data_IF_598860774938
#
_entry.id   IF_598860774938
#
_cell.length_a   1.000
_cell.length_b   1.000
_cell.length_c   1.000
_cell.angle_alpha   90.00
_cell.angle_beta   90.00
_cell.angle_gamma   90.00
#
_symmetry.space_group_name_H-M   'P 1'
#
loop_
_entity.id
_entity.type
_entity.pdbx_description
1 polymer ?
#
# COMPACT_ATOMS: atom_id res chain seq x y z
N UNK A 1 21.81 -14.17 14.02
CA UNK A 1 20.79 -13.23 14.09
C UNK A 1 20.48 -12.09 13.44
N UNK A 2 20.10 -12.13 12.07
CA UNK A 2 19.61 -10.82 11.56
C UNK A 2 18.81 -10.38 12.80
N UNK A 3 19.23 -8.69 12.51
CA UNK A 3 18.36 -7.60 12.95
C UNK A 3 17.25 -6.90 12.16
N UNK A 4 16.34 -7.09 12.10
CA UNK A 4 15.40 -6.52 11.88
C UNK A 4 15.16 -5.09 11.70
N UNK A 5 15.08 -4.03 11.04
CA UNK A 5 15.99 -2.46 10.97
C UNK A 5 14.70 -2.19 9.65
N UNK A 6 14.49 -0.92 10.07
CA UNK A 6 13.66 0.46 8.81
C UNK A 6 13.44 1.48 9.54
N UNK A 7 13.22 2.05 8.33
CA UNK A 7 12.87 3.89 8.56
C UNK A 7 11.88 4.03 8.78
N UNK A 8 11.90 4.70 9.90
CA UNK A 8 10.62 5.66 10.51
C UNK A 8 10.49 7.18 9.44
N UNK A 9 9.03 7.07 9.12
CA UNK A 9 9.28 8.13 8.41
C UNK A 9 7.83 9.15 9.45
N UNK A 10 8.08 10.33 9.13
CA UNK A 10 6.72 11.14 9.41
C UNK A 10 6.10 10.82 8.27
N UNK A 11 4.75 10.59 8.15
CA UNK A 11 3.51 10.85 7.41
C UNK A 11 2.68 12.01 7.32
N UNK A 12 2.78 12.59 8.58
CA UNK A 12 1.55 13.77 9.02
C UNK A 12 0.14 12.50 9.32
N UNK A 13 -0.96 13.12 9.26
CA UNK A 13 -2.37 12.98 9.97
C UNK A 13 -3.00 12.29 8.71
N UNK A 14 -3.73 10.90 8.84
CA UNK A 14 -4.17 10.16 7.79
C UNK A 14 -5.34 9.38 8.27
N UNK A 15 -5.94 9.03 7.22
CA UNK A 15 -6.92 7.94 7.92
C UNK A 15 -6.87 7.21 6.56
N UNK A 16 -6.79 5.25 7.10
CA UNK A 16 -6.58 4.40 6.36
C UNK A 16 -7.73 3.23 6.11
N UNK A 17 -8.34 2.77 5.59
CA UNK A 17 -8.77 1.50 5.31
C UNK A 17 -8.73 0.28 4.55
N UNK A 18 -9.76 -0.54 4.50
CA UNK A 18 -9.18 -2.16 4.22
C UNK A 18 -10.88 -2.17 4.05
N UNK A 19 -10.86 -2.28 2.65
CA UNK A 19 -12.35 -2.57 1.88
C UNK A 19 -12.79 -1.83 2.34
N UNK A 20 -13.42 -0.68 2.30
CA UNK A 20 -14.00 0.43 3.22
C UNK A 20 -14.16 0.75 4.70
N UNK A 21 -13.28 -0.26 5.33
CA UNK A 21 -13.45 -0.28 7.12
C UNK A 21 -12.19 0.39 7.39
N UNK A 22 -12.68 1.37 8.17
CA UNK A 22 -11.21 2.06 9.07
C UNK A 22 -10.57 1.07 9.87
N UNK A 23 -9.38 0.79 9.33
CA UNK A 23 -8.33 -0.31 9.49
C UNK A 23 -6.77 0.47 10.04
N UNK A 24 -6.19 -0.01 10.86
CA UNK A 24 -4.36 0.13 11.15
C UNK A 24 -3.92 -0.22 10.02
N UNK A 25 -2.94 0.06 9.26
CA UNK A 25 -1.65 -0.82 8.27
C UNK A 25 -0.66 -0.92 8.73
N UNK A 26 -0.57 -1.93 9.35
CA UNK A 26 0.61 -2.25 10.09
C UNK A 26 0.64 -2.22 11.04
N UNK A 27 1.50 -2.73 11.91
CA UNK A 27 2.12 -2.33 13.41
C UNK A 27 3.38 -1.97 13.54
N UNK A 28 3.80 -0.62 13.13
CA UNK A 28 4.65 0.44 13.23
C UNK A 28 4.78 0.93 14.55
N UNK A 29 3.60 1.16 14.92
CA UNK A 29 3.41 2.16 16.23
C UNK A 29 3.64 0.94 17.58
N UNK A 30 3.46 -0.24 17.24
CA UNK A 30 3.71 -1.04 18.23
C UNK A 30 5.34 -1.53 18.48
N UNK A 31 5.71 -1.84 17.30
CA UNK A 31 7.03 -1.86 16.82
C UNK A 31 8.20 -0.73 17.90
N UNK A 32 7.61 0.57 17.27
CA UNK A 32 8.07 1.69 17.80
C UNK A 32 7.99 1.49 19.44
N UNK A 33 7.00 0.80 20.08
CA UNK A 33 6.93 1.25 21.50
C UNK A 33 7.62 -0.60 22.07
N UNK A 34 7.97 -0.89 21.47
CA UNK A 34 8.71 -2.58 21.86
C UNK A 34 7.58 -3.32 21.90
N UNK A 35 7.22 -3.63 21.43
CA UNK A 35 5.48 -4.00 21.25
C UNK A 35 5.38 -4.94 20.29
N UNK A 36 6.00 -6.07 19.52
CA UNK A 36 6.14 -7.02 18.51
C UNK A 36 6.76 -8.50 19.47
N UNK A 37 6.25 -9.60 18.61
CA UNK A 37 6.04 -10.75 18.76
C UNK A 37 7.87 -11.28 18.47
N UNK A 38 8.87 -11.88 19.70
CA UNK A 38 10.30 -12.40 19.71
C UNK A 38 10.13 -13.44 19.60
N UNK A 39 9.03 -14.54 18.62
CA UNK A 39 9.14 -16.19 18.92
C UNK A 39 9.62 -15.75 17.57
N UNK A 40 10.95 -16.91 17.13
CA UNK A 40 11.74 -17.18 16.48
C UNK A 40 10.95 -17.50 14.81
N UNK A 41 11.41 -17.36 14.07
CA UNK A 41 11.03 -16.94 12.52
C UNK A 41 8.81 -15.82 12.86
N UNK A 42 9.12 -15.17 13.35
CA UNK A 42 7.96 -14.48 13.06
C UNK A 42 8.35 -13.12 12.25
N UNK A 43 7.16 -12.97 11.44
CA UNK A 43 7.38 -12.58 10.09
C UNK A 43 7.36 -11.06 10.15
N UNK A 44 8.75 -10.45 10.83
CA UNK A 44 8.61 -9.22 11.10
C UNK A 44 8.46 -8.28 10.10
N UNK A 45 8.79 -7.91 8.66
CA UNK A 45 8.59 -7.35 7.55
C UNK A 45 7.27 -7.21 7.08
N UNK A 46 6.56 -8.74 7.15
CA UNK A 46 4.98 -8.60 7.07
C UNK A 46 4.34 -7.71 8.18
N UNK A 47 4.38 -7.97 9.09
CA UNK A 47 3.57 -7.44 10.27
C UNK A 47 3.98 -5.87 10.42
N UNK A 48 5.41 -5.69 10.17
CA UNK A 48 5.64 -4.12 9.93
C UNK A 48 4.88 -2.97 9.52
N UNK A 49 4.78 -3.46 7.85
CA UNK A 49 4.43 -3.00 7.01
C UNK A 49 3.21 -3.30 6.72
N UNK A 50 2.28 -4.62 7.24
CA UNK A 50 1.19 -4.64 7.05
C UNK A 50 0.80 -5.47 5.87
N UNK A 51 0.31 -7.13 6.19
CA UNK A 51 0.01 -7.90 4.88
C UNK A 51 -1.52 -7.88 5.18
N UNK A 52 -2.12 -7.16 5.32
CA UNK A 52 -3.62 -7.15 5.03
C UNK A 52 -3.90 -7.24 3.46
N UNK A 53 -4.98 -7.42 3.15
CA UNK A 53 -5.14 -7.59 1.74
C UNK A 53 -6.46 -7.33 1.53
N UNK A 54 -6.90 -7.07 0.55
CA UNK A 54 -8.23 -6.29 -0.13
C UNK A 54 -7.86 -4.66 -0.48
N UNK A 55 -8.96 -3.83 -1.07
CA UNK A 55 -8.61 -2.64 -1.40
C UNK A 55 -8.27 -1.76 -0.23
N UNK A 56 -6.85 -1.28 -0.19
CA UNK A 56 -6.39 -0.32 0.78
C UNK A 56 -6.92 1.18 0.52
N UNK A 57 -7.30 2.05 1.29
CA UNK A 57 -7.01 3.27 1.13
C UNK A 57 -6.54 3.85 2.16
N UNK A 58 -5.94 5.27 1.41
CA UNK A 58 -5.40 5.79 2.74
C UNK A 58 -5.86 7.70 1.92
N UNK A 59 -6.52 8.20 2.65
CA UNK A 59 -6.93 9.44 2.73
C UNK A 59 -6.32 10.63 3.98
N UNK A 60 -5.57 11.47 3.01
CA UNK A 60 -4.76 12.43 4.07
C UNK A 60 -5.66 13.94 4.08
N UNK A 61 -6.70 14.15 3.26
CA UNK A 61 -7.55 15.20 3.00
C UNK A 61 -6.58 16.52 2.80
N UNK A 62 -5.64 16.08 1.34
CA UNK A 62 -4.73 17.35 0.98
C UNK A 62 -5.92 17.64 -0.23
N UNK A 63 -7.19 18.59 -0.55
CA UNK A 63 -8.10 18.49 -1.77
C UNK A 63 -7.16 19.34 -2.89
N UNK A 64 -5.93 19.73 -2.81
CA UNK A 64 -5.35 20.36 -4.03
C UNK A 64 -4.42 19.41 -4.67
N UNK A 65 -4.04 18.19 -3.76
CA UNK A 65 -3.24 17.19 -4.34
C UNK A 65 -3.79 16.25 -5.48
N UNK A 66 -3.15 15.43 -5.72
CA UNK A 66 -3.59 14.45 -7.15
C UNK A 66 -4.05 13.01 -6.31
N UNK A 67 -5.18 12.22 -6.51
CA UNK A 67 -5.80 11.01 -6.02
C UNK A 67 -4.49 9.88 -6.85
N UNK A 68 -4.12 9.04 -5.98
CA UNK A 68 -2.54 8.17 -6.59
C UNK A 68 -3.47 6.93 -6.90
N UNK A 69 -3.21 5.46 -8.01
CA UNK A 69 -3.29 4.12 -7.67
C UNK A 69 -2.20 3.32 -8.06
N UNK A 70 -1.45 3.00 -6.53
CA UNK A 70 -0.62 1.96 -6.67
C UNK A 70 -0.91 0.78 -6.62
N UNK A 71 -0.43 -0.02 -7.67
CA UNK A 71 -0.55 -1.54 -8.44
C UNK A 71 1.02 -2.16 -8.78
N UNK A 72 0.69 -3.03 -7.37
CA UNK A 72 1.84 -3.32 -6.38
C UNK A 72 2.23 -4.73 -5.79
N UNK A 73 2.98 -5.69 -6.37
CA UNK A 73 3.54 -6.79 -4.90
C UNK A 73 4.01 -6.58 -3.31
N UNK A 74 3.94 -7.37 -2.93
CA UNK A 74 4.76 -6.77 -1.69
C UNK A 74 5.66 -6.08 -1.64
N UNK A 75 6.59 -5.49 -2.66
CA UNK A 75 6.68 -4.54 -2.62
C UNK A 75 7.00 -3.54 -2.24
N UNK A 76 5.50 -2.87 -2.47
CA UNK A 76 4.66 -1.86 -2.34
C UNK A 76 5.00 -1.54 -0.67
N UNK A 77 4.54 -2.71 0.18
CA UNK A 77 4.11 -2.25 1.55
C UNK A 77 5.00 -1.87 2.33
N UNK A 78 6.29 -1.33 1.78
CA UNK A 78 7.56 -0.57 2.42
C UNK A 78 7.22 0.88 2.46
N UNK A 79 6.63 1.47 1.10
CA UNK A 79 6.61 2.70 0.24
C UNK A 79 5.31 3.71 0.11
N UNK A 80 4.22 2.24 0.22
CA UNK A 80 2.46 2.78 -0.27
C UNK A 80 2.55 3.78 0.40
N UNK A 81 2.64 3.68 2.46
CA UNK A 81 2.41 4.98 3.11
C UNK A 81 3.26 6.63 2.49
N UNK A 82 4.22 5.73 2.71
CA UNK A 82 5.09 7.50 2.31
C UNK A 82 5.00 7.95 1.12
N UNK A 83 4.50 7.30 -0.25
CA UNK A 83 4.15 7.84 -1.08
C UNK A 83 2.73 8.28 -1.12
N UNK A 84 1.64 7.58 -0.56
CA UNK A 84 0.41 7.89 -0.08
C UNK A 84 0.47 9.34 0.32
N UNK A 85 1.41 9.98 1.69
CA UNK A 85 1.55 11.06 2.16
C UNK A 85 1.70 11.87 1.20
N UNK A 86 1.92 12.20 -0.20
CA UNK A 86 2.03 13.13 -0.72
C UNK A 86 0.81 13.70 -1.78
N UNK A 87 -0.56 13.02 -1.45
CA UNK A 87 -1.67 12.63 -2.74
C UNK A 87 -3.09 12.84 -1.41
N UNK A 88 -3.64 13.26 -2.23
CA UNK A 88 -5.04 13.94 -1.21
C UNK A 88 -5.58 12.13 -0.67
N UNK A 89 -5.80 11.39 -1.91
CA UNK A 89 -6.54 10.31 -1.39
C UNK A 89 -5.18 9.17 -2.50
N UNK A 90 -4.89 7.59 -1.50
CA UNK A 90 -4.45 6.83 -2.26
C UNK A 90 -5.35 5.58 -2.32
N UNK A 91 -5.21 4.68 -3.07
CA UNK A 91 -5.80 3.62 -3.54
C UNK A 91 -4.28 2.60 -3.81
N UNK A 92 -4.22 1.21 -2.99
CA UNK A 92 -3.03 0.58 -3.23
C UNK A 92 -4.09 -0.63 -3.38
N UNK A 93 -3.60 -1.51 -4.74
CA UNK A 93 -4.37 -2.75 -4.66
C UNK A 93 -3.02 -4.18 -5.02
N UNK A 94 -3.04 -5.07 -4.58
CA UNK A 94 -2.10 -6.08 -4.63
C UNK A 94 -2.86 -7.07 -6.03
N UNK A 95 -1.33 -7.88 -5.79
CA UNK A 95 -1.67 -8.67 -7.08
C UNK A 95 -3.08 -9.17 -7.39
N UNK A 96 -3.58 -9.81 -6.16
CA UNK A 96 -5.22 -10.22 -6.25
C UNK A 96 -5.72 -9.26 -6.44
N UNK A 97 -5.62 -8.47 -6.42
CA UNK A 97 -6.95 -7.23 -6.38
C UNK A 97 -6.67 -6.64 -7.73
N UNK A 98 -5.35 -6.92 -8.07
CA UNK A 98 -5.51 -6.03 -9.55
C UNK A 98 -5.82 -7.28 -10.84
N UNK A 99 -5.99 -8.67 -10.32
CA UNK A 99 -6.58 -9.41 -11.42
C UNK A 99 -7.64 -9.35 -11.16
N UNK A 100 -8.23 -9.37 -10.48
CA UNK A 100 -10.05 -9.40 -10.24
C UNK A 100 -10.57 -8.46 -10.46
N UNK A 101 -10.17 -6.93 -9.94
CA UNK A 101 -10.91 -5.84 -10.20
C UNK A 101 -11.00 -5.00 -11.45
N UNK A 102 -12.13 -4.54 -11.98
CA UNK A 102 -11.90 -3.53 -13.32
C UNK A 102 -10.86 -2.05 -12.77
N UNK A 103 -10.13 -1.87 -13.61
CA UNK A 103 -8.95 -0.85 -13.08
C UNK A 103 -9.66 0.15 -13.63
N UNK A 104 -10.52 0.06 -14.94
CA UNK A 104 -10.92 1.56 -15.39
C UNK A 104 -11.84 1.80 -14.61
N UNK A 105 -13.03 1.14 -13.77
CA UNK A 105 -13.77 1.63 -12.79
C UNK A 105 -13.02 1.80 -11.59
N UNK A 106 -12.02 1.60 -11.18
CA UNK A 106 -11.17 1.78 -9.76
C UNK A 106 -10.79 3.06 -9.97
N UNK A 107 -10.18 3.19 -11.15
CA UNK A 107 -9.78 4.60 -11.77
C UNK A 107 -10.84 6.07 -11.73
N UNK A 108 -11.93 5.33 -12.73
CA UNK A 108 -12.99 6.26 -12.51
C UNK A 108 -14.04 7.08 -11.16
N UNK A 109 -13.92 5.66 -10.57
CA UNK A 109 -14.76 5.64 -8.88
C UNK A 109 -13.63 6.33 -8.00
N UNK A 110 -12.74 6.54 -8.47
CA UNK A 110 -11.92 7.54 -7.36
C UNK A 110 -10.95 8.76 -7.77
N UNK A 111 -11.50 8.97 -8.70
CA UNK A 111 -11.06 9.97 -9.72
C UNK A 111 -9.39 10.07 -9.41
N UNK A 112 -8.81 9.24 -10.40
CA UNK A 112 -7.89 8.92 -9.75
C UNK A 112 -6.66 9.72 -10.90
N UNK A 113 -5.84 10.40 -10.46
CA UNK A 113 -5.13 11.70 -11.59
C UNK A 113 -3.81 10.79 -11.81
N UNK A 114 -3.16 9.51 -10.63
CA UNK A 114 -1.88 9.59 -10.95
C UNK A 114 -1.60 7.79 -10.72
N UNK A 115 -1.24 7.02 -11.97
CA UNK A 115 -1.12 5.67 -11.88
C UNK A 115 0.45 5.38 -11.58
N UNK A 116 0.99 4.48 -10.28
CA UNK A 116 1.95 4.00 -10.00
C UNK A 116 2.03 2.20 -10.25
N UNK A 117 2.99 1.64 -10.96
CA UNK A 117 3.26 0.27 -11.20
C UNK A 117 4.46 0.23 -9.99
N UNK A 118 4.31 -1.02 -9.47
CA UNK A 118 5.84 -0.99 -8.59
C UNK A 118 6.18 -2.31 -8.03
N UNK A 119 7.16 -3.21 -8.56
CA UNK A 119 6.73 -4.38 -8.55
C UNK A 119 8.29 -4.99 -9.62
N UNK A 120 8.20 -6.25 -9.55
CA UNK A 120 8.66 -6.82 -10.37
C UNK A 120 9.01 -6.79 -11.21
N UNK A 121 9.23 -6.74 -12.99
CA UNK A 121 8.74 -6.77 -14.15
C UNK A 121 8.11 -7.51 -14.87
N UNK A 122 8.21 -8.78 -14.07
CA UNK A 122 7.18 -9.49 -14.77
C UNK A 122 5.73 -9.46 -14.40
N UNK A 123 5.62 -8.42 -13.36
CA UNK A 123 4.21 -7.48 -13.43
C UNK A 123 3.90 -6.47 -14.20
N UNK A 124 5.07 -5.84 -14.59
CA UNK A 124 4.48 -5.14 -15.74
C UNK A 124 4.19 -5.37 -17.12
N UNK A 125 4.74 -6.69 -17.59
CA UNK A 125 4.25 -7.62 -18.48
C UNK A 125 3.09 -7.69 -19.00
N UNK A 126 1.82 -7.88 -18.11
CA UNK A 126 0.62 -8.19 -17.69
C UNK A 126 -0.09 -6.91 -18.25
N UNK A 127 0.49 -5.68 -18.20
CA UNK A 127 -0.35 -4.60 -18.74
C UNK A 127 0.74 -3.99 -19.98
N UNK A 128 1.61 -4.71 -20.77
CA UNK A 128 2.13 -4.31 -21.86
C UNK A 128 1.45 -5.07 -22.93
N UNK A 129 0.31 -5.56 -22.96
CA UNK A 129 -0.61 -6.09 -23.88
C UNK A 129 0.32 -7.40 -24.60
N UNK A 130 -0.46 -7.98 -25.31
CA UNK A 130 -0.21 -9.06 -26.49
C UNK A 130 -0.84 -8.26 -27.05
N UNK A 131 -0.09 -7.57 -27.94
CA UNK A 131 -0.82 -6.98 -29.16
C UNK A 131 -1.58 -7.60 -29.71
N UNK A 132 -2.31 -7.91 -30.08
CA UNK A 132 -3.01 -8.57 -31.13
C UNK A 132 -3.56 -10.35 -30.72
#
# INVERSE_FOLDING_TARGET
>A
MDIFKTYQFDYGDYTSYVNDRKATIGMEAEYAKGQFSTEPSYQHWLSFYGGQSGVIRFEFHQPDQPNLLILSDSQGLPIRKLLASHFNRTIYLDDQQTSTLDLNQVIADNDIDVVVFLGQISQFERFNGSGT
#
